data_IF_198504643385
#
_entry.id   IF_198504643385
#
_cell.length_a   1.000
_cell.length_b   1.000
_cell.length_c   1.000
_cell.angle_alpha   90.00
_cell.angle_beta   90.00
_cell.angle_gamma   90.00
#
_symmetry.space_group_name_H-M   'P 1'
#
loop_
_entity.id
_entity.type
_entity.pdbx_description
1 polymer ?
#
# COMPACT_ATOMS: atom_id res chain seq x y z
N UNK A 1 4.62 1.12 -6.44
CA UNK A 1 5.80 0.42 -5.18
C UNK A 1 4.99 -0.97 -5.20
N UNK A 2 5.87 -2.11 -5.03
CA UNK A 2 4.91 -3.35 -4.37
C UNK A 2 5.77 -3.49 -3.33
N UNK A 3 5.26 -3.80 -2.21
CA UNK A 3 5.35 -4.71 -0.52
C UNK A 3 4.77 -5.76 -0.24
N UNK A 4 5.78 -6.68 -0.04
CA UNK A 4 5.91 -8.27 0.25
C UNK A 4 6.44 -9.19 -0.86
N UNK A 5 5.99 -10.10 -1.11
CA UNK A 5 6.49 -11.54 -1.75
C UNK A 5 6.19 -11.81 -3.13
N UNK A 6 6.62 -11.26 -3.97
CA UNK A 6 5.73 -11.86 -5.17
C UNK A 6 5.75 -13.20 -5.73
N UNK A 7 6.73 -13.91 -4.99
CA UNK A 7 7.07 -15.61 -5.26
C UNK A 7 5.59 -16.28 -4.67
N UNK A 8 5.51 -15.78 -3.01
CA UNK A 8 4.32 -16.07 -2.22
C UNK A 8 3.12 -15.68 -3.35
N UNK A 9 3.03 -15.28 -3.97
CA UNK A 9 2.06 -14.51 -4.14
C UNK A 9 1.02 -13.23 -3.01
N UNK A 10 2.05 -13.00 -2.09
CA UNK A 10 1.52 -12.16 -0.93
C UNK A 10 1.95 -10.77 -0.89
N UNK A 11 1.41 -10.19 -1.48
CA UNK A 11 2.11 -8.78 -1.94
C UNK A 11 0.96 -7.45 -2.06
N UNK A 12 1.66 -6.19 -1.97
CA UNK A 12 0.45 -5.45 -2.26
C UNK A 12 1.32 -4.35 -3.09
N UNK A 13 0.23 -3.76 -4.16
CA UNK A 13 0.98 -3.00 -4.99
C UNK A 13 0.60 -1.60 -4.95
N UNK A 14 1.11 -0.61 -5.09
CA UNK A 14 0.52 0.88 -5.06
C UNK A 14 0.19 1.55 -5.97
N UNK A 15 -0.52 2.25 -6.35
CA UNK A 15 -0.49 3.08 -7.34
C UNK A 15 -0.52 4.39 -7.02
N UNK A 16 -0.27 5.48 -8.40
CA UNK A 16 -0.29 6.68 -7.62
C UNK A 16 -1.16 7.55 -9.16
N UNK A 17 -1.44 8.72 -8.83
CA UNK A 17 -1.94 9.50 -9.62
C UNK A 17 -0.84 10.84 -9.86
N UNK A 18 0.16 11.08 -10.30
CA UNK A 18 0.92 12.74 -9.61
C UNK A 18 1.48 12.04 -8.25
N UNK A 19 1.71 13.18 -7.64
CA UNK A 19 2.17 13.24 -6.09
C UNK A 19 1.86 12.60 -5.26
N UNK A 20 0.29 11.57 -5.40
CA UNK A 20 0.24 11.60 -3.98
C UNK A 20 -0.59 9.93 -4.40
N UNK A 21 -0.74 9.26 -3.29
CA UNK A 21 -0.76 7.91 -3.65
C UNK A 21 -2.61 7.58 -4.10
N UNK A 22 -3.43 7.03 -4.47
CA UNK A 22 -4.73 6.92 -4.92
C UNK A 22 -5.08 5.62 -4.69
N UNK A 23 -4.23 4.49 -4.87
CA UNK A 23 -5.70 3.08 -4.75
C UNK A 23 -4.06 1.91 -4.04
N UNK A 24 -4.49 1.14 -3.97
CA UNK A 24 -3.68 -0.43 -3.85
C UNK A 24 -4.39 -0.96 -4.31
N UNK A 25 -3.24 -2.58 -4.75
CA UNK A 25 -4.26 -4.00 -4.78
C UNK A 25 -3.54 -4.90 -3.82
N UNK A 26 -4.32 -5.48 -3.27
CA UNK A 26 -3.72 -6.44 -2.55
C UNK A 26 -3.52 -8.06 -2.66
N UNK A 27 -2.45 -8.50 -3.11
CA UNK A 27 -2.94 -10.16 -2.95
C UNK A 27 -3.11 -11.05 -1.78
N UNK A 28 -3.42 -12.12 -1.49
CA UNK A 28 -3.28 -12.88 -0.49
C UNK A 28 -3.37 -12.04 0.95
N UNK A 29 -3.58 -10.72 1.05
CA UNK A 29 -3.22 -9.94 2.12
C UNK A 29 -4.42 -10.14 3.07
N UNK A 30 -3.94 -9.97 4.52
CA UNK A 30 -5.00 -9.80 5.29
C UNK A 30 -5.90 -8.85 5.17
N UNK A 31 -7.00 -8.50 5.57
CA UNK A 31 -7.88 -7.79 5.46
C UNK A 31 -7.39 -6.41 6.60
N UNK A 32 -6.64 -7.02 7.58
CA UNK A 32 -6.41 -6.00 8.81
C UNK A 32 -5.53 -5.31 7.96
N UNK A 33 -4.36 -5.61 7.35
CA UNK A 33 -3.23 -4.88 5.88
C UNK A 33 -3.82 -3.90 5.47
N UNK A 34 -5.34 -3.60 4.85
CA UNK A 34 -5.87 -3.07 3.91
C UNK A 34 -6.35 -1.87 4.70
N UNK A 35 -6.50 -1.92 6.41
CA UNK A 35 -7.19 -0.87 7.04
C UNK A 35 -6.01 0.57 6.64
N UNK A 36 -4.64 0.29 7.14
CA UNK A 36 -3.78 1.30 7.05
C UNK A 36 -3.32 1.99 5.82
N UNK A 37 -3.57 1.44 4.77
CA UNK A 37 -3.58 1.62 3.18
C UNK A 37 -5.06 2.44 3.05
N UNK A 38 -6.07 2.30 3.39
CA UNK A 38 -7.26 2.96 3.59
C UNK A 38 -7.55 4.16 3.59
N UNK A 39 -6.55 4.15 4.96
CA UNK A 39 -6.55 5.63 5.98
C UNK A 39 -5.55 6.41 5.05
N UNK A 40 -4.53 5.85 4.15
CA UNK A 40 -3.23 6.73 3.98
C UNK A 40 -3.99 6.86 2.20
N UNK A 41 -4.66 6.63 1.61
CA UNK A 41 -5.36 6.79 0.81
C UNK A 41 -6.51 8.16 1.40
N UNK A 42 -7.05 7.93 1.94
CA UNK A 42 -8.42 8.70 2.48
C UNK A 42 -7.80 10.43 2.84
N UNK A 43 -6.45 9.89 3.26
CA UNK A 43 -5.43 11.11 3.31
C UNK A 43 -4.88 11.61 2.47
N UNK A 44 -4.81 11.18 1.30
CA UNK A 44 -3.91 11.81 0.05
C UNK A 44 -2.67 11.84 0.31
N UNK A 45 -2.17 10.81 0.78
CA UNK A 45 -0.60 10.59 1.02
C UNK A 45 0.45 11.42 0.21
N UNK A 46 1.33 11.72 0.37
CA UNK A 46 2.18 11.95 -0.46
C UNK A 46 3.45 10.67 -0.94
N UNK A 47 3.39 10.71 -2.70
CA UNK A 47 3.58 9.49 -3.04
C UNK A 47 5.36 9.32 -2.08
N UNK A 48 6.06 10.03 -2.19
CA UNK A 48 7.59 10.02 -1.33
C UNK A 48 7.66 9.11 -0.21
N UNK A 49 6.52 9.64 0.65
CA UNK A 49 6.22 9.42 2.09
C UNK A 49 5.45 7.83 1.81
N UNK A 50 5.27 7.42 1.26
CA UNK A 50 4.91 5.62 0.76
C UNK A 50 6.26 4.93 1.48
N UNK A 51 6.97 5.23 0.62
CA UNK A 51 8.46 4.25 0.69
C UNK A 51 9.09 4.24 2.19
N UNK A 52 9.18 5.71 2.87
CA UNK A 52 9.49 5.56 4.34
C UNK A 52 8.52 5.28 5.30
N UNK A 53 7.58 4.01 5.19
CA UNK A 53 7.05 3.30 6.15
C UNK A 53 5.97 2.92 5.41
N UNK A 54 6.07 1.78 5.28
CA UNK A 54 4.86 0.83 5.00
C UNK A 54 4.18 0.84 6.18
N UNK A 55 2.27 1.27 5.85
CA UNK A 55 1.66 0.93 7.12
C UNK A 55 1.76 -0.44 7.14
N UNK A 56 2.79 -1.44 7.68
CA UNK A 56 2.64 -2.58 7.84
C UNK A 56 1.40 -3.24 8.24
N UNK A 57 0.50 -3.93 8.21
CA UNK A 57 0.29 -5.18 9.09
C UNK A 57 1.28 -5.99 8.97
N UNK A 58 2.12 -5.97 10.15
CA UNK A 58 2.99 -6.92 10.95
C UNK A 58 1.70 -8.03 11.03
#
# INVERSE_FOLDING_TARGET
>A
MVDGDLGARRFVATYRRGPVLTGVVAVNTPPRALRAWRAAIASRRPWNAVADGVPAAV
#
